data_IF_151318955712
#
_entry.id   IF_151318955712
#
_cell.length_a   1.000
_cell.length_b   1.000
_cell.length_c   1.000
_cell.angle_alpha   90.00
_cell.angle_beta   90.00
_cell.angle_gamma   90.00
#
_symmetry.space_group_name_H-M   'P 1'
#
loop_
_entity.id
_entity.type
_entity.pdbx_description
1 polymer ?
#
# COMPACT_ATOMS: atom_id res chain seq x y z
N UNK A 1 10.19 0.42 15.20
CA UNK A 1 9.88 0.78 14.24
C UNK A 1 9.43 -0.03 13.22
N UNK A 2 8.31 -0.81 14.22
CA UNK A 2 8.14 -2.52 14.07
C UNK A 2 6.98 -2.76 13.29
N UNK A 3 6.26 -1.78 12.45
CA UNK A 3 5.12 -1.78 11.89
C UNK A 3 5.05 -2.57 10.21
N UNK A 4 6.64 -2.28 9.80
CA UNK A 4 7.12 -3.25 8.61
C UNK A 4 7.65 -3.78 8.89
N UNK A 5 7.00 -5.89 8.43
CA UNK A 5 7.25 -6.66 8.01
C UNK A 5 8.66 -6.90 7.58
N UNK A 6 9.40 -7.82 7.40
CA UNK A 6 10.81 -8.36 6.99
C UNK A 6 10.86 -8.41 5.43
N UNK A 7 9.68 -8.84 4.44
CA UNK A 7 9.74 -8.64 3.38
C UNK A 7 9.48 -7.44 2.48
N UNK A 8 8.88 -6.58 3.56
CA UNK A 8 8.40 -5.24 2.75
C UNK A 8 9.80 -4.09 2.27
N UNK A 9 10.71 -4.25 2.54
CA UNK A 9 11.70 -4.25 2.15
C UNK A 9 12.52 -4.45 0.46
N UNK A 10 12.41 -5.48 0.04
CA UNK A 10 11.91 -6.18 -1.27
C UNK A 10 10.76 -5.98 -2.34
N UNK A 11 10.27 -5.17 -1.59
CA UNK A 11 8.48 -5.26 -2.16
C UNK A 11 9.23 -3.95 -2.99
N UNK A 12 8.42 -4.17 -4.22
CA UNK A 12 7.79 -2.90 -5.11
C UNK A 12 6.70 -2.32 -5.21
N UNK A 13 6.61 -1.32 -5.01
CA UNK A 13 4.97 -0.35 -4.89
C UNK A 13 4.93 0.35 -6.04
N UNK A 14 3.34 0.28 -6.63
CA UNK A 14 3.34 1.11 -7.84
C UNK A 14 1.96 2.06 -7.14
N UNK A 15 2.08 3.09 -7.51
CA UNK A 15 1.40 4.15 -7.24
C UNK A 15 -0.27 3.84 -8.80
N UNK A 16 -1.28 3.52 -8.29
CA UNK A 16 -2.27 3.27 -8.95
C UNK A 16 -3.38 4.65 -8.66
N UNK A 17 -3.35 5.26 -7.75
CA UNK A 17 -4.47 6.55 -7.97
C UNK A 17 -3.38 7.82 -6.75
N UNK A 18 -4.15 8.60 -7.24
CA UNK A 18 -4.11 9.79 -5.99
C UNK A 18 -5.37 10.55 -6.03
N UNK A 19 -5.06 11.52 -5.13
CA UNK A 19 -6.29 12.23 -4.50
C UNK A 19 -6.24 13.26 -3.81
N UNK A 20 -6.74 14.82 -3.77
CA UNK A 20 -6.73 15.17 -2.70
C UNK A 20 -8.02 15.67 -1.73
N UNK A 21 -7.18 15.58 -0.82
CA UNK A 21 -7.93 15.12 0.95
C UNK A 21 -7.26 16.01 1.88
N UNK A 22 -8.96 16.51 2.43
CA UNK A 22 -8.40 17.71 3.54
C UNK A 22 -7.04 18.56 3.13
N UNK A 23 -6.32 19.48 2.69
CA UNK A 23 -5.57 20.41 2.18
C UNK A 23 -4.30 18.97 2.20
N UNK A 24 -4.57 18.37 2.01
CA UNK A 24 -3.42 16.91 1.98
C UNK A 24 -3.61 16.42 0.25
N UNK A 25 -2.46 15.80 0.21
CA UNK A 25 -2.61 14.82 -1.66
C UNK A 25 -2.35 13.17 -0.76
N UNK A 26 -2.87 12.21 -1.42
CA UNK A 26 -2.69 10.70 -1.09
C UNK A 26 -2.67 10.25 -2.50
N UNK A 27 -1.70 9.72 -2.01
CA UNK A 27 -0.59 8.40 -3.08
C UNK A 27 -1.63 6.97 -2.74
N UNK A 28 -2.07 5.93 -3.54
CA UNK A 28 -2.41 4.75 -3.44
C UNK A 28 -1.16 4.29 -4.00
N UNK A 29 -0.44 3.14 -3.22
CA UNK A 29 0.36 1.98 -3.84
C UNK A 29 -0.09 1.07 -3.86
N UNK A 30 0.71 0.00 -4.34
CA UNK A 30 -0.24 -1.58 -4.25
C UNK A 30 1.16 -2.03 -4.52
N UNK A 31 1.93 -2.80 -4.00
CA UNK A 31 2.71 -4.24 -4.19
C UNK A 31 2.35 -4.94 -5.75
N UNK A 32 3.70 -4.98 -5.98
CA UNK A 32 3.67 -5.49 -7.63
C UNK A 32 3.08 -7.50 -7.40
N UNK A 33 2.46 -7.96 -7.91
CA UNK A 33 1.65 -9.06 -7.78
C UNK A 33 2.50 -10.81 -8.19
N UNK A 34 3.82 -10.13 -8.70
CA UNK A 34 3.86 -11.07 -9.95
C UNK A 34 5.34 -12.08 -8.74
N UNK A 35 6.00 -11.62 -8.10
CA UNK A 35 7.22 -12.49 -7.38
C UNK A 35 6.82 -13.11 -5.92
N UNK A 36 6.40 -11.81 -5.19
CA UNK A 36 6.49 -12.11 -4.03
C UNK A 36 5.21 -13.31 -3.60
N UNK A 37 3.79 -12.89 -4.37
CA UNK A 37 2.73 -13.58 -3.87
C UNK A 37 2.77 -15.08 -4.32
N UNK A 38 3.55 -15.46 -4.75
CA UNK A 38 3.80 -17.00 -5.33
C UNK A 38 4.82 -17.80 -4.19
N UNK A 39 5.44 -16.94 -4.23
CA UNK A 39 6.30 -17.82 -3.43
C UNK A 39 5.99 -17.59 -1.65
N UNK A 40 5.15 -16.34 -0.91
CA UNK A 40 4.45 -16.42 0.34
C UNK A 40 3.22 -16.95 0.72
N UNK A 41 2.77 -17.61 -0.51
CA UNK A 41 1.16 -17.75 -0.82
C UNK A 41 1.23 -18.92 0.09
N UNK A 42 2.56 -19.40 0.84
CA UNK A 42 2.25 -21.05 1.67
C UNK A 42 2.85 -20.22 3.27
N UNK A 43 2.54 -19.37 3.12
CA UNK A 43 3.27 -19.19 4.78
C UNK A 43 2.42 -17.69 5.26
N UNK A 44 2.07 -16.94 4.54
CA UNK A 44 1.00 -15.91 4.96
C UNK A 44 0.07 -15.80 4.24
N UNK A 45 -1.47 -15.79 5.03
CA UNK A 45 -2.60 -15.39 4.30
C UNK A 45 -3.02 -13.46 3.80
N UNK A 46 -1.73 -12.80 4.18
CA UNK A 46 -1.94 -11.68 3.20
C UNK A 46 -0.82 -11.85 2.23
N UNK A 47 -0.99 -11.31 0.87
CA UNK A 47 -1.36 -11.59 -0.25
C UNK A 47 -0.84 -10.13 -1.02
N UNK A 48 -1.37 -8.90 -0.60
CA UNK A 48 -0.51 -8.16 -1.00
C UNK A 48 -0.48 -6.82 0.20
N UNK A 49 0.48 -6.29 -0.49
CA UNK A 49 0.67 -4.93 0.40
C UNK A 49 0.31 -3.77 -0.36
N UNK A 50 -0.77 -2.83 1.05
CA UNK A 50 -1.40 -1.36 0.32
C UNK A 50 -0.68 -0.34 0.94
N UNK A 51 -0.45 0.44 0.25
CA UNK A 51 0.00 2.05 0.98
C UNK A 51 -1.19 3.36 0.70
N UNK A 52 -1.54 3.98 1.67
CA UNK A 52 -1.93 5.19 1.66
C UNK A 52 -1.13 6.15 2.57
N UNK A 53 -0.42 6.78 1.59
CA UNK A 53 0.68 7.53 1.80
C UNK A 53 0.18 8.81 1.58
N UNK A 54 -0.48 9.86 2.61
CA UNK A 54 -1.39 11.31 2.63
C UNK A 54 -0.01 11.98 2.87
N UNK A 55 0.55 13.11 1.95
CA UNK A 55 1.37 14.33 2.44
C UNK A 55 0.41 15.25 3.23
N UNK A 56 0.19 16.16 4.10
CA UNK A 56 -0.07 16.75 5.04
C UNK A 56 0.35 18.03 4.14
N UNK A 57 -0.39 18.77 4.70
CA UNK A 57 -0.48 20.76 4.33
C UNK A 57 -0.26 21.11 2.88
N UNK A 58 -0.40 19.85 1.80
CA UNK A 58 -0.26 19.88 0.32
C UNK A 58 -1.59 19.83 -0.17
N UNK A 59 -1.73 20.93 -0.55
CA UNK A 59 -3.38 20.96 -1.71
C UNK A 59 -2.97 20.50 -3.11
N UNK A 60 -1.75 20.72 -3.29
CA UNK A 60 -1.34 20.44 -4.69
C UNK A 60 -0.46 19.68 -5.16
N UNK A 61 -0.73 18.35 -6.37
CA UNK A 61 -0.06 16.97 -6.54
C UNK A 61 1.06 17.18 -6.72
N UNK A 62 2.02 18.26 -7.57
CA UNK A 62 3.21 18.79 -7.83
C UNK A 62 3.90 19.72 -6.79
N UNK A 63 3.43 19.80 -5.66
CA UNK A 63 3.40 20.52 -4.50
C UNK A 63 3.98 19.37 -3.20
N UNK A 64 2.84 18.41 -3.28
CA UNK A 64 3.29 17.29 -2.35
C UNK A 64 4.50 16.44 -3.34
N UNK A 65 4.77 15.85 -4.42
CA UNK A 65 5.49 15.45 -4.98
C UNK A 65 6.89 15.88 -5.03
N UNK A 66 7.00 17.10 -4.77
CA UNK A 66 8.53 17.80 -5.03
C UNK A 66 8.78 17.63 -3.04
N UNK A 67 7.65 17.80 -2.01
CA UNK A 67 8.20 17.76 -0.64
C UNK A 67 8.83 15.96 -0.57
N UNK A 68 8.02 15.06 -0.94
CA UNK A 68 8.57 13.71 -0.96
C UNK A 68 9.90 13.31 -1.53
N UNK A 69 9.67 14.39 -2.63
CA UNK A 69 11.31 14.16 -3.27
C UNK A 69 12.81 14.87 -2.57
N UNK A 70 12.06 15.85 -2.23
CA UNK A 70 13.24 16.70 -1.20
C UNK A 70 12.98 15.93 0.07
N UNK A 71 12.71 14.96 0.25
CA UNK A 71 12.67 14.46 1.46
C UNK A 71 12.77 12.89 1.71
N UNK A 72 13.77 12.46 -0.09
CA UNK A 72 14.41 11.65 0.24
C UNK A 72 13.31 10.25 -0.70
N UNK A 73 11.87 10.51 -0.68
CA UNK A 73 11.46 9.41 -1.16
C UNK A 73 10.85 10.06 -3.12
N UNK A 74 11.58 9.39 -3.85
CA UNK A 74 11.11 9.59 -4.99
C UNK A 74 10.13 8.72 -5.87
N UNK A 75 9.04 9.12 -5.95
CA UNK A 75 7.84 8.59 -6.33
C UNK A 75 8.16 8.34 -7.87
N UNK A 76 7.34 7.67 -8.79
CA UNK A 76 6.95 7.68 -10.56
C UNK A 76 6.60 9.55 -10.95
N UNK A 77 7.42 9.84 -11.74
CA UNK A 77 7.20 11.27 -12.46
C UNK A 77 5.71 11.43 -12.76
N UNK A 78 5.36 10.24 -13.25
CA UNK A 78 3.89 10.67 -13.71
C UNK A 78 3.10 10.96 -12.49
N UNK A 79 3.24 10.58 -11.63
CA UNK A 79 2.35 11.41 -10.34
C UNK A 79 2.28 12.55 -9.83
N UNK A 80 3.25 12.94 -10.49
CA UNK A 80 3.65 14.78 -9.99
C UNK A 80 2.46 15.36 -10.29
N UNK A 81 1.51 15.70 -11.47
CA UNK A 81 0.17 15.61 -11.66
C UNK A 81 -1.09 15.25 -10.99
N UNK A 82 -1.08 14.46 -10.22
CA UNK A 82 -1.94 13.06 -9.84
C UNK A 82 -2.09 11.79 -11.25
N UNK A 83 -2.72 10.91 -10.82
CA UNK A 83 -3.02 9.92 -12.06
C UNK A 83 -4.50 10.27 -12.62
N UNK A 84 -4.23 10.18 -13.93
CA UNK A 84 -5.84 9.88 -13.99
C UNK A 84 -6.68 8.68 -13.79
N UNK A 85 -8.22 9.12 -13.75
CA UNK A 85 -8.97 7.73 -13.16
C UNK A 85 -9.42 6.70 -14.63
N UNK A 86 -8.53 6.58 -15.27
CA UNK A 86 -9.22 6.32 -16.68
C UNK A 86 -8.53 4.45 -16.48
N UNK A 87 -9.71 3.67 -16.93
CA UNK A 87 -9.57 1.97 -16.79
C UNK A 87 -8.74 1.65 -17.67
N UNK A 88 -8.01 2.36 -19.25
CA UNK A 88 -7.22 1.93 -20.30
C UNK A 88 -6.10 2.23 -19.55
N UNK A 89 -5.52 2.83 -18.56
CA UNK A 89 -4.09 3.13 -17.72
C UNK A 89 -3.83 2.42 -17.66
N UNK A 90 -4.48 1.23 -16.44
CA UNK A 90 -4.86 0.21 -15.98
C UNK A 90 -3.63 -0.88 -16.27
N UNK A 91 -3.91 -1.07 -17.79
CA UNK A 91 -3.08 -2.38 -18.90
C UNK A 91 -1.76 -2.01 -18.90
N UNK A 92 -1.49 0.05 -19.18
CA UNK A 92 0.00 0.07 -19.74
C UNK A 92 0.53 0.11 -18.37
N UNK A 93 0.41 0.44 -17.14
CA UNK A 93 0.94 0.11 -16.03
C UNK A 93 1.56 -1.02 -15.86
N UNK A 94 1.49 -2.44 -16.00
CA UNK A 94 2.46 -3.43 -16.48
C UNK A 94 3.50 -3.76 -17.23
N UNK A 95 3.44 -2.66 -18.18
CA UNK A 95 4.61 -2.38 -18.76
C UNK A 95 6.26 -1.29 -18.20
N UNK A 96 5.92 -0.74 -17.30
CA UNK A 96 6.76 -0.31 -16.63
C UNK A 96 7.42 -0.89 -15.29
N UNK A 97 8.61 -1.77 -15.11
CA UNK A 97 9.24 -2.03 -13.92
C UNK A 97 10.08 -1.03 -13.56
N UNK A 98 10.35 -0.20 -14.60
CA UNK A 98 11.24 1.26 -13.79
C UNK A 98 10.77 2.48 -12.99
N UNK A 99 9.23 2.05 -12.92
CA UNK A 99 8.35 3.21 -12.43
C UNK A 99 8.04 3.19 -10.89
N UNK A 100 8.66 1.67 -10.14
CA UNK A 100 8.11 1.25 -8.77
C UNK A 100 9.15 1.61 -7.57
N UNK A 101 8.54 2.11 -6.63
CA UNK A 101 9.13 2.63 -5.60
C UNK A 101 9.62 1.27 -4.82
N UNK A 102 10.28 1.23 -4.18
CA UNK A 102 11.32 0.48 -3.55
C UNK A 102 10.64 0.36 -2.10
N UNK A 103 10.37 -0.79 -1.14
CA UNK A 103 9.69 -0.43 -0.02
C UNK A 103 10.67 -0.30 1.31
N UNK A 104 12.13 -0.62 0.89
CA UNK A 104 13.81 -0.48 1.51
C UNK A 104 13.11 1.31 1.47
N UNK A 105 12.98 2.00 0.46
CA UNK A 105 13.26 3.90 0.42
C UNK A 105 12.03 4.06 1.18
N UNK A 106 11.04 3.25 1.21
CA UNK A 106 9.71 4.42 2.13
C UNK A 106 9.77 3.81 3.50
N UNK A 107 10.67 2.44 3.80
CA UNK A 107 11.11 2.54 5.08
C UNK A 107 12.15 3.59 5.58
N UNK A 108 13.30 3.30 4.56
CA UNK A 108 14.12 4.61 5.20
C UNK A 108 13.29 6.28 5.24
N UNK A 109 12.81 6.67 4.43
CA UNK A 109 12.09 7.53 4.06
C UNK A 109 11.23 7.99 5.44
N UNK A 110 10.31 6.98 5.96
CA UNK A 110 9.63 6.95 7.49
C UNK A 110 10.54 7.27 8.80
N UNK A 111 11.72 5.77 8.48
CA UNK A 111 12.60 6.30 9.47
C UNK A 111 13.29 7.51 9.97
N UNK A 112 14.14 8.19 8.57
CA UNK A 112 14.67 9.35 8.90
C UNK A 112 13.40 10.89 9.63
N UNK A 113 12.12 10.55 9.23
CA UNK A 113 11.15 11.48 9.29
C UNK A 113 10.41 11.21 10.44
N UNK A 114 10.55 10.21 11.59
CA UNK A 114 9.52 9.65 12.59
C UNK A 114 8.94 10.59 13.51
N UNK A 115 9.53 11.49 14.09
CA UNK A 115 8.69 12.57 14.39
C UNK A 115 8.00 13.33 13.54
N UNK A 116 7.33 13.22 12.40
CA UNK A 116 6.75 13.88 11.83
C UNK A 116 5.70 12.79 10.77
N UNK A 117 5.82 11.50 11.33
CA UNK A 117 5.36 10.46 10.76
C UNK A 117 3.78 9.77 11.35
N UNK A 118 2.96 9.53 11.24
CA UNK A 118 1.82 8.16 11.99
C UNK A 118 1.77 7.56 10.95
N UNK A 119 2.31 6.65 11.47
CA UNK A 119 1.84 4.81 10.72
C UNK A 119 0.92 4.04 11.75
N UNK A 120 -0.22 3.41 10.94
CA UNK A 120 -1.18 2.67 11.40
C UNK A 120 -1.04 1.36 10.35
N UNK A 121 -1.40 0.30 10.63
CA UNK A 121 -1.33 -0.91 10.17
C UNK A 121 -2.84 -1.96 10.30
N UNK A 122 -3.62 -2.39 9.01
CA UNK A 122 -5.08 -3.09 9.53
C UNK A 122 -5.00 -4.09 8.17
N UNK A 123 -5.67 -5.19 8.35
CA UNK A 123 -5.44 -6.33 7.78
C UNK A 123 -7.25 -6.49 7.45
N UNK A 124 -7.05 -6.90 5.77
CA UNK A 124 -8.66 -7.01 5.47
C UNK A 124 -8.32 -7.89 4.21
N UNK A 125 -8.83 -9.08 4.81
CA UNK A 125 -9.04 -10.31 4.06
C UNK A 125 -7.47 -10.99 3.97
N UNK A 126 -7.03 -10.85 2.37
CA UNK A 126 -5.61 -10.87 2.11
C UNK A 126 -4.99 -9.97 1.82
N UNK A 127 -5.36 -8.54 2.13
CA UNK A 127 -4.55 -7.39 2.11
C UNK A 127 -4.34 -6.78 3.67
N UNK A 128 -2.67 -6.61 3.71
CA UNK A 128 -2.19 -5.47 4.44
C UNK A 128 -2.19 -4.12 4.15
N UNK A 129 -2.59 -3.04 4.76
CA UNK A 129 -2.85 -1.49 4.31
C UNK A 129 -2.10 -0.80 5.26
N UNK A 130 -1.40 -0.03 4.95
CA UNK A 130 -0.40 0.56 5.68
C UNK A 130 -1.13 2.01 5.60
N UNK A 131 -1.33 3.05 6.51
CA UNK A 131 -1.57 4.11 6.48
C UNK A 131 -0.35 5.03 6.74
N UNK A 132 0.00 5.59 6.35
CA UNK A 132 1.27 5.90 6.13
C UNK A 132 0.97 8.14 6.08
N UNK A 133 1.27 8.86 7.04
CA UNK A 133 0.66 10.07 7.29
C UNK A 133 1.98 10.79 7.82
N UNK A 134 2.65 11.68 6.31
CA UNK A 134 3.44 12.56 6.79
C UNK A 134 3.09 14.03 6.68
N UNK A 135 3.31 14.96 8.02
CA UNK A 135 3.37 16.26 8.00
C UNK A 135 4.95 17.24 8.11
N UNK A 136 4.96 17.39 6.68
CA UNK A 136 6.51 18.32 6.20
C UNK A 136 6.86 19.57 7.04
N UNK A 137 5.70 19.95 7.64
CA UNK A 137 5.86 21.01 8.47
C UNK A 137 6.60 20.33 9.76
N UNK A 138 7.89 20.64 10.61
CA UNK A 138 8.03 20.04 11.75
C UNK A 138 7.66 20.91 13.13
N UNK A 139 6.45 21.81 12.96
CA UNK A 139 6.04 22.50 13.82
C UNK A 139 4.22 22.23 14.29
N UNK A 140 3.84 21.16 13.19
CA UNK A 140 2.68 20.23 13.10
C UNK A 140 2.89 19.01 13.26
N UNK A 141 1.73 18.44 13.77
CA UNK A 141 1.51 16.82 14.12
C UNK A 141 0.62 15.90 13.01
N UNK A 142 0.87 15.00 12.54
CA UNK A 142 0.55 14.05 11.56
C UNK A 142 -1.06 13.89 12.20
N UNK A 143 -1.96 13.98 11.11
CA UNK A 143 -3.41 13.67 11.85
C UNK A 143 -4.42 12.63 10.78
N UNK A 144 -4.43 11.67 11.74
CA UNK A 144 -5.26 10.26 11.64
C UNK A 144 -6.51 10.23 10.72
N UNK A 145 -7.49 11.26 12.09
CA UNK A 145 -8.28 11.13 11.75
C UNK A 145 -9.48 11.51 10.77
N UNK A 146 -9.99 10.65 10.70
CA UNK A 146 -10.81 10.56 9.59
C UNK A 146 -9.99 10.37 7.85
N UNK A 147 -9.08 9.76 7.95
CA UNK A 147 -8.05 9.38 6.53
C UNK A 147 -8.33 7.63 6.91
N UNK A 148 -8.93 6.84 7.33
CA UNK A 148 -8.66 5.40 7.53
C UNK A 148 -10.08 5.72 7.02
N UNK A 149 -11.49 6.06 7.28
CA UNK A 149 -12.64 6.18 6.77
C UNK A 149 -12.76 6.58 5.07
N UNK A 150 -11.94 7.97 4.74
CA UNK A 150 -11.42 8.02 3.47
C UNK A 150 -10.76 7.00 2.60
N UNK A 151 -10.21 6.42 3.22
CA UNK A 151 -9.46 5.30 2.26
C UNK A 151 -9.97 4.32 1.90
N UNK A 152 -10.81 3.79 3.30
CA UNK A 152 -11.78 2.68 3.06
C UNK A 152 -12.98 2.47 1.71
N UNK A 153 -13.59 3.96 2.13
CA UNK A 153 -14.37 4.79 0.51
C UNK A 153 -13.92 4.48 -0.51
N UNK A 154 -12.69 4.75 -0.42
CA UNK A 154 -11.90 4.46 -1.81
C UNK A 154 -11.47 3.67 -2.36
N UNK A 155 -11.31 2.41 -0.93
CA UNK A 155 -11.05 1.02 -1.67
C UNK A 155 -12.14 0.20 -1.06
N UNK A 156 -13.53 0.55 -1.24
CA UNK A 156 -14.60 -0.53 -0.62
C UNK A 156 -15.13 -1.54 -1.28
N UNK A 157 -15.04 -1.47 -3.28
CA UNK A 157 -14.98 -2.57 -3.69
C UNK A 157 -13.77 -3.54 -4.16
N UNK A 158 -12.69 -2.82 -3.34
CA UNK A 158 -11.65 -4.23 -3.53
C UNK A 158 -11.34 -4.94 -2.40
N UNK A 159 -12.13 -4.29 -0.74
CA UNK A 159 -12.43 -4.67 -0.01
C UNK A 159 -13.12 -5.63 0.16
N UNK A 160 -14.39 -5.64 -0.53
CA UNK A 160 -15.49 -6.62 -0.23
C UNK A 160 -14.78 -7.50 -1.42
N UNK A 161 -14.02 -7.52 -2.49
CA UNK A 161 -13.82 -8.63 -3.32
C UNK A 161 -12.37 -9.37 -2.09
N UNK A 162 -11.97 -8.59 -1.57
CA UNK A 162 -10.65 -9.54 -1.05
C UNK A 162 -11.56 -10.05 0.59
N UNK A 163 -12.60 -9.93 0.84
CA UNK A 163 -13.18 -10.51 2.10
C UNK A 163 -13.84 -11.72 1.48
N UNK A 164 -14.33 -11.51 0.24
CA UNK A 164 -16.00 -12.57 0.10
C UNK A 164 -14.56 -13.58 -0.98
N UNK A 165 -13.30 -13.54 -1.61
CA UNK A 165 -12.42 -14.22 -1.57
C UNK A 165 -12.16 -15.05 -0.54
N UNK A 166 -11.80 -14.60 0.82
CA UNK A 166 -11.43 -14.66 1.70
C UNK A 166 -12.35 -16.10 2.39
N UNK A 167 -13.65 -15.68 2.53
CA UNK A 167 -14.92 -16.30 2.52
C UNK A 167 -15.02 -17.76 1.78
N UNK A 168 -14.40 -17.42 0.25
CA UNK A 168 -14.42 -18.28 -0.45
C UNK A 168 -13.31 -19.60 -0.41
N UNK A 169 -12.35 -18.71 0.14
CA UNK A 169 -11.32 -19.68 0.31
C UNK A 169 -10.85 -20.36 1.32
N UNK A 170 -11.64 -20.26 2.07
CA UNK A 170 -11.64 -21.01 3.47
C UNK A 170 -12.15 -22.41 3.51
N UNK A 171 -12.95 -22.78 2.79
CA UNK A 171 -13.24 -24.18 2.59
C UNK A 171 -12.54 -25.02 1.69
N UNK A 172 -11.53 -24.57 0.83
CA UNK A 172 -10.62 -25.43 0.09
C UNK A 172 -9.34 -25.42 0.54
N UNK A 173 -8.96 -24.44 1.35
CA UNK A 173 -7.90 -24.71 2.17
C UNK A 173 -8.15 -25.84 3.36
N UNK A 174 -9.04 -25.53 3.73
CA UNK A 174 -9.29 -27.00 5.27
C UNK A 174 -9.39 -28.27 4.26
N UNK A 175 -10.21 -28.51 2.86
CA UNK A 175 -10.07 -29.09 2.30
C UNK A 175 -8.84 -29.91 1.51
N UNK A 176 -7.90 -28.95 1.54
CA UNK A 176 -6.21 -29.25 1.26
C UNK A 176 -5.61 -29.14 2.28
N UNK A 177 -5.69 -28.75 3.61
CA UNK A 177 -5.20 -29.22 4.68
C UNK A 177 -5.58 -30.73 5.26
N UNK A 178 -6.72 -30.84 5.12
CA UNK A 178 -7.14 -32.51 5.29
C UNK A 178 -6.48 -33.35 4.28
N UNK A 179 -6.01 -33.18 3.11
CA UNK A 179 -5.71 -33.95 2.20
C UNK A 179 -3.80 -34.41 2.32
N UNK A 180 -3.52 -33.45 2.71
CA UNK A 180 -1.92 -33.17 3.25
C UNK A 180 -1.65 -33.57 4.16
N UNK A 181 -2.62 -33.69 4.99
CA UNK A 181 -2.23 -33.94 6.91
C UNK A 181 -2.99 -35.37 7.31
N UNK A 182 -4.27 -36.10 6.55
CA UNK A 182 -4.67 -37.37 6.70
C UNK A 182 -4.01 -38.20 5.99
N UNK A 183 -3.35 -38.00 4.98
CA UNK A 183 -3.49 -38.93 3.57
C UNK A 183 -1.54 -39.24 3.89
N UNK A 184 -1.21 -39.52 5.17
CA UNK A 184 0.14 -39.59 5.76
C UNK A 184 -0.34 -41.29 6.78
N UNK A 185 -1.74 -41.75 6.99
CA UNK A 185 -1.67 -43.16 7.21
C UNK A 185 -2.57 -44.12 6.26
N UNK A 186 -1.62 -44.72 5.82
CA UNK A 186 -2.10 -46.34 4.68
C UNK A 186 -0.68 -46.85 4.41
#
# INVERSE_FOLDING_TARGET
MDKFNWFFDFDRYIIYKTWCYDSSVVYRMTTWTNEPAYICGWVSDVKTNIIFLKVQSNSHYSSAYNALRKAGLELDANARNGLEDSFGQMATQKMRFWNAVKGKDIKRFCASHCDQMEISVEELGHNRIFYIIWEPDKNKQPRIRGFKEFAHSRFELQITHAEIEKKLRTPVKWVAAKLFFDGGES
#
